data_IF_081477233380
#
_entry.id   IF_081477233380
#
_cell.length_a   1.000
_cell.length_b   1.000
_cell.length_c   1.000
_cell.angle_alpha   90.00
_cell.angle_beta   90.00
_cell.angle_gamma   90.00
#
_symmetry.space_group_name_H-M   'P 1'
#
loop_
_entity.id
_entity.type
_entity.pdbx_description
1 polymer ?
#
# COMPACT_ATOMS: atom_id res chain seq x y z
N UNK A 1 -21.52 9.90 -9.21
CA UNK A 1 -21.31 9.41 -10.60
C UNK A 1 -21.69 8.01 -10.44
N UNK A 2 -22.00 7.02 -9.78
CA UNK A 2 -22.52 5.69 -10.23
C UNK A 2 -24.17 5.62 -10.33
N UNK A 3 -24.87 6.93 -9.98
CA UNK A 3 -25.90 7.29 -10.08
C UNK A 3 -25.98 7.55 -11.00
N UNK A 4 -25.40 7.86 -11.89
CA UNK A 4 -25.52 8.88 -13.22
C UNK A 4 -25.00 8.08 -14.43
N UNK A 5 -24.15 6.81 -13.79
CA UNK A 5 -23.42 5.43 -14.98
C UNK A 5 -24.76 4.54 -14.46
N UNK A 6 -24.92 4.28 -14.01
CA UNK A 6 -26.63 3.36 -13.88
C UNK A 6 -27.65 3.65 -14.31
N UNK A 7 -27.88 4.76 -14.85
CA UNK A 7 -29.63 5.42 -15.32
C UNK A 7 -29.31 5.25 -17.04
N UNK A 8 -30.32 4.32 -17.08
CA UNK A 8 -30.97 3.98 -18.18
C UNK A 8 -31.38 4.72 -18.96
N UNK A 9 -32.57 5.74 -18.68
CA UNK A 9 -33.61 6.54 -19.12
C UNK A 9 -33.37 8.07 -18.77
N UNK A 10 -32.59 8.83 -19.57
CA UNK A 10 -32.66 10.21 -19.36
C UNK A 10 -33.93 10.86 -19.42
N UNK A 11 -33.78 12.41 -18.70
CA UNK A 11 -35.20 13.10 -19.36
C UNK A 11 -34.75 13.85 -20.78
N UNK A 12 -33.72 13.59 -20.61
CA UNK A 12 -33.50 14.81 -21.65
C UNK A 12 -32.00 14.19 -22.87
N UNK A 13 -31.67 14.69 -23.53
CA UNK A 13 -30.72 14.15 -24.10
C UNK A 13 -29.46 13.21 -23.47
N UNK A 14 -29.38 12.23 -24.15
CA UNK A 14 -28.25 11.00 -23.63
C UNK A 14 -26.81 11.51 -23.63
N UNK A 15 -25.67 11.81 -22.26
CA UNK A 15 -24.51 11.88 -22.24
C UNK A 15 -24.21 11.08 -23.39
N UNK A 16 -22.94 12.28 -23.87
CA UNK A 16 -21.89 11.50 -24.86
C UNK A 16 -20.85 10.31 -24.46
N UNK A 17 -20.86 9.63 -25.33
CA UNK A 17 -19.43 8.77 -24.55
C UNK A 17 -18.51 9.19 -23.86
N UNK A 18 -17.78 10.34 -24.53
CA UNK A 18 -16.54 10.58 -23.54
C UNK A 18 -17.02 11.47 -22.09
N UNK A 19 -18.28 11.91 -22.36
CA UNK A 19 -19.16 12.52 -20.61
C UNK A 19 -18.84 11.34 -19.57
N UNK A 20 -19.76 10.42 -20.50
CA UNK A 20 -19.77 8.93 -19.65
C UNK A 20 -18.32 8.25 -19.00
N UNK A 21 -17.24 8.52 -20.51
CA UNK A 21 -15.72 7.73 -19.53
C UNK A 21 -15.32 9.08 -18.61
N UNK A 22 -15.49 10.07 -18.77
CA UNK A 22 -15.15 11.21 -17.76
C UNK A 22 -15.55 11.11 -16.09
N UNK A 23 -17.34 10.42 -16.55
CA UNK A 23 -17.71 9.86 -15.16
C UNK A 23 -17.37 8.78 -14.82
N UNK A 24 -16.82 7.61 -15.60
CA UNK A 24 -16.31 6.57 -14.99
C UNK A 24 -14.98 6.91 -14.27
N UNK A 25 -13.98 7.76 -14.73
CA UNK A 25 -12.52 7.63 -14.61
C UNK A 25 -12.66 8.56 -13.26
N UNK A 26 -13.64 9.68 -13.44
CA UNK A 26 -13.77 10.74 -12.03
C UNK A 26 -14.46 9.70 -10.84
N UNK A 27 -15.45 8.84 -11.21
CA UNK A 27 -15.88 7.75 -10.04
C UNK A 27 -14.95 7.16 -9.26
N UNK A 28 -13.73 6.75 -10.10
CA UNK A 28 -12.53 5.88 -9.59
C UNK A 28 -11.75 7.11 -9.22
N UNK A 29 -11.51 7.96 -9.35
CA UNK A 29 -10.64 8.76 -8.47
C UNK A 29 -11.20 9.30 -7.31
N UNK A 30 -12.99 9.30 -7.10
CA UNK A 30 -13.91 9.51 -6.17
C UNK A 30 -13.05 7.80 -4.79
N UNK A 31 -12.88 7.09 -5.54
CA UNK A 31 -13.45 5.68 -4.29
C UNK A 31 -11.48 5.70 -3.95
N UNK A 32 -10.77 6.09 -4.66
CA UNK A 32 -9.21 6.60 -4.46
C UNK A 32 -8.87 7.17 -3.59
N UNK A 33 -9.95 8.53 -3.79
CA UNK A 33 -9.84 9.53 -2.32
C UNK A 33 -10.40 9.09 -0.87
N UNK A 34 -11.72 8.34 -1.42
CA UNK A 34 -12.20 7.63 -0.12
C UNK A 34 -11.40 6.77 0.34
N UNK A 35 -10.35 5.47 -0.33
CA UNK A 35 -9.83 4.79 -0.12
C UNK A 35 -10.61 3.56 0.15
N UNK A 36 -11.99 3.32 -0.27
CA UNK A 36 -12.76 2.11 -0.74
C UNK A 36 -12.09 1.46 -2.00
N UNK A 37 -11.23 0.66 -1.50
CA UNK A 37 -10.54 -0.25 -2.37
C UNK A 37 -11.43 -1.38 -3.02
N UNK A 38 -12.11 -1.93 -2.01
CA UNK A 38 -13.20 -2.76 -2.88
C UNK A 38 -14.26 -2.39 -3.85
N UNK A 39 -14.39 -1.43 -3.47
CA UNK A 39 -15.20 -0.45 -4.53
C UNK A 39 -14.70 0.01 -6.21
N UNK A 40 -13.40 0.72 -5.32
CA UNK A 40 -12.05 0.88 -6.78
C UNK A 40 -11.76 -0.81 -7.38
N UNK A 41 -11.91 -1.65 -6.85
CA UNK A 41 -11.28 -2.92 -7.25
C UNK A 41 -12.54 -3.52 -8.55
N UNK A 42 -13.68 -3.35 -7.77
CA UNK A 42 -14.76 -3.77 -8.63
C UNK A 42 -15.02 -2.76 -9.97
N UNK A 43 -14.90 -1.23 -9.55
CA UNK A 43 -15.21 -0.45 -10.50
C UNK A 43 -14.23 -0.43 -11.52
N UNK A 44 -13.20 -0.47 -11.36
CA UNK A 44 -12.14 -0.46 -12.35
C UNK A 44 -11.93 -1.79 -12.98
N UNK A 45 -12.82 -3.02 -13.13
CA UNK A 45 -12.48 -4.16 -13.77
C UNK A 45 -13.64 -4.37 -14.34
N UNK A 46 -14.54 -3.86 -14.00
CA UNK A 46 -16.37 -3.94 -14.44
C UNK A 46 -16.14 -3.68 -16.28
N UNK A 47 -15.48 -2.38 -16.62
CA UNK A 47 -15.37 -2.38 -17.76
C UNK A 47 -14.22 -2.65 -18.68
N UNK A 48 -13.49 -3.84 -17.75
CA UNK A 48 -12.37 -4.51 -18.69
C UNK A 48 -12.67 -5.91 -19.39
N UNK A 49 -13.83 -6.68 -18.08
CA UNK A 49 -14.53 -8.20 -18.56
C UNK A 49 -15.56 -8.08 -17.45
N UNK A 50 -16.57 -8.64 -18.33
CA UNK A 50 -18.01 -8.86 -17.80
C UNK A 50 -18.16 -10.38 -17.01
N UNK A 51 -16.13 -11.06 -16.88
CA UNK A 51 -16.84 -12.10 -16.52
C UNK A 51 -16.57 -12.03 -15.22
N UNK A 52 -16.44 -13.37 -14.00
CA UNK A 52 -16.66 -13.04 -12.54
C UNK A 52 -15.76 -14.46 -12.37
N UNK A 53 -14.24 -14.68 -12.23
CA UNK A 53 -13.72 -13.20 -12.00
C UNK A 53 -13.59 -12.68 -13.30
N UNK A 54 -13.02 -11.25 -13.37
CA UNK A 54 -12.66 -10.68 -14.68
C UNK A 54 -11.57 -11.03 -15.28
N UNK A 55 -11.06 -11.44 -16.42
CA UNK A 55 -9.79 -11.87 -17.28
C UNK A 55 -8.72 -9.81 -16.81
N UNK A 56 -7.82 -10.39 -15.81
CA UNK A 56 -6.90 -8.77 -15.80
C UNK A 56 -6.05 -8.87 -17.50
N UNK A 57 -6.50 -9.87 -18.24
CA UNK A 57 -5.22 -9.43 -19.39
C UNK A 57 -5.80 -9.01 -20.54
N UNK A 58 -7.16 -8.73 -20.79
CA UNK A 58 -7.76 -7.96 -21.06
C UNK A 58 -7.80 -6.34 -21.39
N UNK A 59 -6.67 -6.39 -19.89
CA UNK A 59 -6.35 -4.35 -20.15
C UNK A 59 -5.39 -4.12 -21.41
N UNK A 60 -4.67 -5.31 -22.11
CA UNK A 60 -3.53 -5.33 -22.65
C UNK A 60 -3.97 -5.18 -24.12
N UNK A 61 -5.50 -5.52 -24.65
CA UNK A 61 -6.25 -5.16 -25.98
C UNK A 61 -6.44 -3.95 -26.19
N UNK A 62 -6.85 -3.18 -25.51
CA UNK A 62 -7.08 -1.63 -25.37
C UNK A 62 -6.12 -0.65 -25.09
N UNK A 63 -5.59 0.58 -25.21
CA UNK A 63 -4.74 1.42 -24.81
C UNK A 63 -5.48 2.61 -23.67
N UNK A 64 -6.44 2.63 -24.35
CA UNK A 64 -7.70 3.53 -22.80
C UNK A 64 -7.26 2.73 -22.37
N UNK A 65 -7.76 1.23 -21.95
CA UNK A 65 -8.20 0.31 -20.49
C UNK A 65 -6.43 0.90 -19.55
N UNK A 66 -5.36 0.48 -20.69
CA UNK A 66 -3.76 0.61 -20.00
C UNK A 66 -3.61 1.75 -19.19
N UNK A 67 -4.18 3.13 -20.25
CA UNK A 67 -4.49 4.77 -19.21
C UNK A 67 -5.27 4.94 -18.41
N UNK A 68 -6.63 4.81 -18.51
CA UNK A 68 -7.76 4.78 -17.51
C UNK A 68 -7.33 3.94 -16.38
N UNK A 69 -7.52 2.51 -16.48
CA UNK A 69 -7.95 2.11 -15.60
C UNK A 69 -6.70 0.88 -15.23
N UNK A 70 -5.84 0.54 -15.35
CA UNK A 70 -4.27 -0.32 -15.03
C UNK A 70 -4.16 0.16 -13.33
N UNK A 71 -3.88 1.63 -13.47
CA UNK A 71 -3.39 2.42 -12.24
C UNK A 71 -3.99 2.15 -11.03
N UNK A 72 -5.60 2.23 -11.17
CA UNK A 72 -6.50 1.53 -10.15
C UNK A 72 -6.82 0.20 -9.78
N UNK A 73 -6.64 -0.65 -10.91
CA UNK A 73 -6.67 -2.06 -10.60
C UNK A 73 -5.27 -2.11 -9.99
N UNK A 74 -4.39 -1.52 -10.25
CA UNK A 74 -2.68 -2.45 -9.61
C UNK A 74 -3.34 -1.85 -8.47
N UNK A 75 -3.18 -0.25 -7.93
CA UNK A 75 -3.71 -0.07 -6.75
C UNK A 75 -4.77 -0.59 -5.25
N UNK A 76 -5.96 -0.56 -6.59
CA UNK A 76 -6.90 -0.87 -5.41
C UNK A 76 -6.33 -2.55 -5.08
N UNK A 77 -5.93 -3.71 -6.02
CA UNK A 77 -5.03 -4.78 -5.40
C UNK A 77 -4.38 -5.20 -4.52
N UNK A 78 -3.36 -4.27 -5.00
CA UNK A 78 -2.06 -3.72 -4.10
C UNK A 78 -2.56 -3.97 -2.40
N UNK A 79 -3.57 -2.67 -2.32
CA UNK A 79 -3.81 -2.22 -1.04
C UNK A 79 -4.96 -3.34 -0.39
N UNK A 80 -5.76 -4.00 -1.13
CA UNK A 80 -6.29 -4.94 -0.78
C UNK A 80 -5.63 -6.37 -0.30
N UNK A 81 -4.11 -6.59 -0.55
CA UNK A 81 -3.38 -7.24 -0.01
C UNK A 81 -3.02 -7.06 1.42
N UNK A 82 -2.21 -5.55 1.20
CA UNK A 82 -1.76 -5.13 2.75
C UNK A 82 -2.79 -5.22 3.49
N UNK A 83 -4.33 -5.04 3.52
CA UNK A 83 -5.08 -5.49 4.53
C UNK A 83 -5.17 -6.85 4.46
N UNK A 84 -4.66 -7.65 4.02
CA UNK A 84 -4.86 -9.13 4.55
C UNK A 84 -5.48 -9.79 3.52
N UNK A 85 -5.94 -9.62 2.43
CA UNK A 85 -6.60 -10.14 1.20
C UNK A 85 -5.41 -11.46 0.85
N UNK A 86 -6.62 -12.51 0.38
CA UNK A 86 -5.61 -13.70 -0.19
C UNK A 86 -5.80 -13.57 -1.79
N UNK A 87 -6.29 -13.00 -2.51
CA UNK A 87 -6.32 -12.80 -3.82
C UNK A 87 -5.01 -12.70 -4.55
N UNK A 88 -4.81 -13.82 -5.28
CA UNK A 88 -3.82 -13.88 -5.79
C UNK A 88 -3.69 -13.10 -7.54
N UNK A 89 -4.94 -12.68 -8.12
CA UNK A 89 -4.99 -12.32 -9.21
C UNK A 89 -4.13 -10.83 -9.97
N UNK A 90 -3.31 -10.43 -8.70
CA UNK A 90 -2.31 -9.06 -9.21
C UNK A 90 -1.21 -9.94 -9.21
N UNK A 91 -0.98 -10.86 -8.64
CA UNK A 91 0.47 -11.07 -8.59
C UNK A 91 0.56 -12.50 -9.93
N UNK A 92 -0.54 -13.02 -10.33
CA UNK A 92 -0.27 -13.67 -11.51
C UNK A 92 -0.88 -12.28 -12.72
N UNK A 93 -1.07 -12.01 -13.12
CA UNK A 93 -1.17 -11.26 -13.69
C UNK A 93 -0.10 -9.94 -14.12
N UNK A 94 0.95 -9.52 -13.12
CA UNK A 94 2.12 -9.16 -13.09
C UNK A 94 2.97 -10.16 -13.81
N UNK A 95 3.07 -11.42 -13.31
CA UNK A 95 3.80 -12.52 -13.72
C UNK A 95 3.71 -13.01 -14.99
N UNK A 96 2.63 -13.04 -15.11
CA UNK A 96 2.12 -13.30 -17.19
C UNK A 96 2.55 -12.06 -17.66
N UNK A 97 2.25 -10.53 -17.29
CA UNK A 97 2.77 -9.58 -18.17
C UNK A 97 4.58 -9.17 -18.54
N UNK A 98 5.38 -9.59 -17.15
CA UNK A 98 6.33 -9.24 -17.00
C UNK A 98 7.23 -10.86 -17.84
N UNK A 99 6.92 -11.42 -19.06
CA UNK A 99 6.89 -12.62 -19.73
C UNK A 99 7.20 -12.07 -21.00
N UNK A 100 6.47 -10.37 -21.21
CA UNK A 100 6.70 -9.86 -22.32
C UNK A 100 7.25 -8.47 -22.42
N UNK A 101 8.29 -8.59 -23.35
CA UNK A 101 8.95 -7.43 -23.14
C UNK A 101 8.33 -6.25 -23.02
N UNK A 102 7.59 -6.07 -23.80
CA UNK A 102 6.98 -4.96 -24.27
C UNK A 102 6.17 -4.72 -22.96
N UNK A 103 4.95 -5.24 -22.48
CA UNK A 103 4.71 -5.35 -21.20
C UNK A 103 4.85 -4.93 -19.98
N UNK A 104 6.52 -6.03 -19.87
CA UNK A 104 7.54 -5.65 -18.81
C UNK A 104 8.26 -4.05 -18.66
N UNK A 105 8.48 -3.69 -19.89
CA UNK A 105 8.81 -2.48 -19.88
C UNK A 105 7.83 -1.26 -19.16
N UNK A 106 6.89 -1.52 -20.16
CA UNK A 106 5.49 -0.26 -19.52
C UNK A 106 5.52 -0.55 -17.71
N UNK A 107 5.42 -1.88 -17.34
CA UNK A 107 5.36 -2.44 -15.87
C UNK A 107 6.17 -1.56 -14.84
N UNK A 108 7.78 -1.90 -15.74
CA UNK A 108 9.02 -1.17 -14.89
C UNK A 108 8.86 0.04 -15.18
N UNK A 109 8.17 0.82 -16.13
CA UNK A 109 8.83 2.37 -16.35
C UNK A 109 7.65 3.20 -15.31
N UNK A 110 6.36 2.26 -14.79
CA UNK A 110 5.40 3.20 -14.26
C UNK A 110 5.06 2.29 -13.16
N UNK A 111 5.18 1.55 -12.67
CA UNK A 111 5.04 0.95 -11.19
C UNK A 111 6.05 -0.19 -11.03
N UNK A 112 7.28 0.65 -11.15
CA UNK A 112 8.67 0.04 -9.72
C UNK A 112 8.25 0.02 -8.70
N UNK A 113 7.63 0.81 -8.11
CA UNK A 113 7.04 1.28 -6.52
C UNK A 113 6.25 0.09 -6.06
N UNK A 114 5.53 -0.53 -6.83
CA UNK A 114 3.71 -1.04 -6.52
C UNK A 114 5.03 -2.78 -7.08
N UNK A 115 5.87 -2.57 -7.77
CA UNK A 115 6.62 -3.89 -7.86
C UNK A 115 7.44 -4.34 -6.62
N UNK A 116 8.16 -3.14 -6.01
CA UNK A 116 8.85 -3.43 -5.18
C UNK A 116 8.32 -3.96 -3.81
N UNK A 117 7.42 -3.42 -3.73
CA UNK A 117 5.82 -4.01 -2.63
C UNK A 117 5.46 -5.45 -2.83
N UNK A 118 5.21 -5.65 -4.02
CA UNK A 118 4.57 -7.11 -4.20
C UNK A 118 6.33 -8.14 -3.77
N UNK A 119 6.88 -7.76 -4.18
CA UNK A 119 8.42 -8.10 -4.42
C UNK A 119 8.79 -8.41 -2.86
N UNK A 120 8.57 -7.63 -1.77
CA UNK A 120 8.32 -7.54 -0.72
C UNK A 120 7.23 -8.61 0.12
N UNK A 121 5.79 -8.63 -0.33
CA UNK A 121 4.86 -9.74 -0.15
C UNK A 121 5.45 -10.92 -0.31
N UNK A 122 6.31 -11.48 -1.70
CA UNK A 122 6.61 -12.89 -1.77
C UNK A 122 8.15 -12.81 -1.02
N UNK A 123 8.56 -11.89 0.07
CA UNK A 123 10.05 -12.38 0.18
C UNK A 123 11.23 -11.99 -0.50
N UNK A 124 10.92 -11.84 -1.58
CA UNK A 124 12.11 -11.72 -2.68
C UNK A 124 12.83 -10.12 -2.31
N UNK A 125 13.20 -9.70 -1.46
CA UNK A 125 14.26 -9.06 -1.00
C UNK A 125 15.24 -8.04 -1.96
N UNK A 126 15.67 -8.92 -3.04
CA UNK A 126 17.01 -8.66 -4.18
C UNK A 126 16.03 -8.01 -5.13
N UNK A 127 14.72 -8.69 -5.68
CA UNK A 127 14.13 -8.14 -6.44
C UNK A 127 13.50 -6.60 -6.03
N UNK A 128 13.20 -6.86 -4.78
CA UNK A 128 12.55 -5.76 -4.79
C UNK A 128 13.58 -4.53 -4.52
N UNK A 129 14.60 -4.67 -3.77
CA UNK A 129 15.72 -3.96 -3.73
C UNK A 129 15.94 -3.13 -5.16
N UNK A 130 15.95 -4.24 -6.28
CA UNK A 130 15.72 -3.68 -7.99
C UNK A 130 15.13 -2.48 -7.84
N UNK A 131 13.88 -2.86 -7.91
CA UNK A 131 12.55 -2.11 -8.00
C UNK A 131 12.39 -1.48 -7.24
N UNK A 132 12.85 -0.84 -5.91
CA UNK A 132 12.82 0.52 -5.65
C UNK A 132 13.76 1.46 -5.82
N UNK A 133 14.95 1.11 -6.10
CA UNK A 133 15.86 1.99 -7.14
C UNK A 133 15.78 2.51 -8.30
N UNK A 134 14.96 1.64 -9.21
CA UNK A 134 14.48 1.55 -10.49
C UNK A 134 13.51 3.01 -10.20
N UNK A 135 12.70 3.11 -9.62
CA UNK A 135 11.53 3.67 -8.91
C UNK A 135 11.77 5.27 -8.30
N UNK A 136 12.87 5.15 -7.58
CA UNK A 136 13.90 5.99 -7.50
C UNK A 136 14.66 7.22 -8.87
N UNK A 137 15.06 6.00 -9.63
CA UNK A 137 15.96 6.97 -11.10
C UNK A 137 14.63 7.28 -11.45
N UNK A 138 13.47 6.60 -11.96
CA UNK A 138 12.27 7.22 -12.49
C UNK A 138 12.07 8.75 -11.80
N UNK A 139 11.90 8.41 -10.46
CA UNK A 139 11.28 9.78 -9.47
C UNK A 139 12.74 10.33 -10.33
N UNK A 140 13.37 10.74 -10.00
CA UNK A 140 14.38 11.95 -10.70
C UNK A 140 14.66 12.34 -11.57
N UNK A 141 14.71 11.23 -12.63
CA UNK A 141 14.54 11.66 -14.04
C UNK A 141 13.38 12.48 -14.19
N UNK A 142 12.10 12.05 -13.76
CA UNK A 142 10.70 12.89 -14.08
C UNK A 142 10.56 14.27 -13.28
N UNK A 143 10.77 14.32 -12.30
CA UNK A 143 11.08 15.46 -11.17
C UNK A 143 11.76 16.48 -12.19
N UNK A 144 13.24 16.05 -12.20
CA UNK A 144 13.87 17.12 -13.03
C UNK A 144 13.53 17.50 -14.39
N UNK A 145 12.55 16.87 -14.77
CA UNK A 145 11.65 17.32 -16.31
C UNK A 145 10.64 18.55 -16.26
N UNK A 146 10.77 18.14 -15.08
CA UNK A 146 9.12 19.32 -14.79
C UNK A 146 9.85 20.78 -14.56
N UNK A 147 9.00 21.82 -15.38
CA UNK A 147 9.34 23.35 -15.71
C UNK A 147 9.48 23.33 -13.89
N UNK A 148 10.23 24.30 -13.42
CA UNK A 148 10.24 25.07 -11.80
C UNK A 148 9.14 25.94 -11.55
N UNK A 149 8.12 26.44 -12.53
CA UNK A 149 7.34 27.49 -11.91
C UNK A 149 5.80 26.07 -11.99
N UNK A 150 5.92 25.04 -12.47
CA UNK A 150 4.82 24.11 -12.79
C UNK A 150 4.77 23.14 -10.98
N UNK A 151 4.68 24.51 -10.14
CA UNK A 151 5.06 24.25 -8.81
C UNK A 151 3.79 22.89 -7.76
N UNK A 152 2.96 23.08 -8.55
CA UNK A 152 2.32 21.65 -8.33
C UNK A 152 2.00 20.34 -8.80
N UNK A 153 2.64 20.42 -10.04
CA UNK A 153 3.46 19.06 -10.36
C UNK A 153 4.44 18.23 -9.79
N UNK A 154 5.65 19.76 -9.23
CA UNK A 154 6.78 19.69 -8.77
C UNK A 154 6.19 18.53 -7.32
N UNK A 155 5.23 19.29 -6.23
CA UNK A 155 4.80 18.85 -5.33
C UNK A 155 4.38 17.74 -4.89
N UNK A 156 3.36 17.44 -6.24
CA UNK A 156 2.93 16.09 -6.47
C UNK A 156 3.46 14.78 -6.71
N UNK A 157 4.87 15.19 -7.37
CA UNK A 157 6.01 14.52 -7.82
C UNK A 157 6.45 13.87 -6.21
N UNK A 158 7.00 15.01 -5.63
CA UNK A 158 8.00 15.29 -4.50
C UNK A 158 7.14 14.53 -3.13
N UNK A 159 6.02 14.23 -3.07
CA UNK A 159 5.18 13.57 -2.14
C UNK A 159 5.16 11.98 -2.20
N UNK A 160 5.41 11.44 -3.15
CA UNK A 160 6.09 9.68 -3.40
C UNK A 160 7.73 9.83 -2.75
N UNK A 161 8.24 10.47 -2.84
CA UNK A 161 9.67 10.32 -1.95
C UNK A 161 9.46 9.43 -1.00
N UNK A 162 8.88 10.09 0.55
CA UNK A 162 8.71 9.69 1.52
C UNK A 162 8.82 7.70 1.15
N UNK A 163 7.47 7.76 0.84
CA UNK A 163 7.07 6.23 0.40
C UNK A 163 8.34 5.33 -0.22
N UNK A 164 8.87 5.84 -1.21
CA UNK A 164 9.97 5.31 -1.85
C UNK A 164 11.26 5.25 -0.87
N UNK A 165 11.46 6.29 -0.10
CA UNK A 165 12.78 6.07 0.78
C UNK A 165 12.47 4.90 2.41
N UNK A 166 11.00 4.62 2.43
CA UNK A 166 10.71 3.82 3.76
C UNK A 166 10.49 2.34 3.00
N UNK A 167 10.71 2.52 1.77
CA UNK A 167 10.54 1.04 1.05
C UNK A 167 12.39 0.57 1.15
N UNK A 168 13.24 1.91 0.75
CA UNK A 168 14.33 1.42 1.20
C UNK A 168 15.08 0.88 2.22
N UNK A 169 14.39 2.01 3.21
CA UNK A 169 15.18 1.96 4.68
C UNK A 169 14.54 0.47 5.25
N UNK A 170 13.06 0.18 4.82
CA UNK A 170 12.57 -1.39 5.13
C UNK A 170 13.70 -2.23 4.78
N UNK A 171 13.85 -2.57 3.29
CA UNK A 171 14.60 -3.23 2.56
C UNK A 171 15.97 -3.66 3.36
N UNK A 172 16.65 -2.54 3.28
CA UNK A 172 18.22 -2.28 4.67
C UNK A 172 17.52 -2.53 5.58
N UNK A 173 16.85 -2.54 6.71
CA UNK A 173 16.50 -2.99 8.15
C UNK A 173 16.38 -4.54 8.05
N UNK A 174 15.53 -5.47 6.90
CA UNK A 174 15.02 -6.67 6.51
C UNK A 174 16.70 -7.28 6.57
N UNK A 175 17.33 -6.81 5.36
CA UNK A 175 18.76 -7.25 5.52
C UNK A 175 19.93 -7.46 6.32
N UNK A 176 19.38 -6.99 7.52
CA UNK A 176 20.82 -7.17 8.72
C UNK A 176 19.84 -8.09 9.69
N UNK A 177 20.26 -9.63 10.07
CA UNK A 177 20.02 -10.53 10.77
C UNK A 177 19.88 -10.32 12.24
N UNK A 178 21.45 -8.94 12.76
CA UNK A 178 21.22 -8.62 14.00
C UNK A 178 19.96 -7.09 14.33
N UNK A 179 19.43 -6.82 13.39
CA UNK A 179 18.19 -6.10 13.50
C UNK A 179 16.50 -6.66 14.06
N UNK A 180 16.37 -7.94 13.69
CA UNK A 180 16.08 -9.07 13.44
C UNK A 180 15.50 -9.47 14.67
N UNK A 181 16.99 -9.62 15.83
CA UNK A 181 17.19 -10.17 17.31
C UNK A 181 17.34 -8.92 18.06
N UNK A 182 17.39 -7.72 17.75
CA UNK A 182 17.64 -6.49 18.68
C UNK A 182 16.01 -5.63 19.11
N UNK A 183 15.79 -5.79 20.05
CA UNK A 183 14.75 -4.82 20.30
C UNK A 183 14.96 -3.04 20.24
N UNK A 184 16.20 -2.83 20.07
CA UNK A 184 16.96 -1.77 20.62
C UNK A 184 16.72 -1.28 18.74
N UNK A 185 16.74 -1.72 17.59
CA UNK A 185 16.91 -1.97 16.52
C UNK A 185 15.87 -1.46 16.10
N UNK A 186 14.50 -2.55 16.49
CA UNK A 186 13.35 -2.51 16.32
C UNK A 186 12.98 -0.95 17.01
N UNK A 187 12.87 -0.71 18.10
CA UNK A 187 12.52 0.08 18.99
C UNK A 187 13.07 2.26 18.26
N UNK A 188 13.99 1.69 17.60
CA UNK A 188 15.09 3.07 16.95
C UNK A 188 14.02 3.15 15.37
N UNK A 189 14.16 1.94 14.95
CA UNK A 189 13.23 2.33 13.69
C UNK A 189 12.06 2.82 13.31
N UNK A 190 11.23 1.90 14.68
CA UNK A 190 9.38 2.56 15.40
C UNK A 190 9.89 4.37 15.06
N UNK A 191 10.55 4.52 15.94
CA UNK A 191 11.32 6.10 16.30
C UNK A 191 11.07 7.09 15.19
N UNK A 192 11.86 6.55 13.86
CA UNK A 192 12.10 7.54 13.00
C UNK A 192 10.72 7.43 12.05
N UNK A 193 9.85 6.60 12.19
CA UNK A 193 8.30 6.67 11.23
C UNK A 193 7.33 7.33 12.32
N UNK A 194 7.54 7.54 13.21
CA UNK A 194 6.66 8.06 14.36
C UNK A 194 7.24 9.21 14.55
N UNK A 195 8.64 9.79 13.91
CA UNK A 195 8.85 10.85 13.86
C UNK A 195 8.66 11.82 12.61
N UNK A 196 8.62 11.10 11.46
CA UNK A 196 8.25 11.43 10.19
C UNK A 196 7.06 11.40 9.63
N UNK A 197 6.07 12.16 10.09
CA UNK A 197 4.72 11.93 9.63
C UNK A 197 4.45 12.62 7.98
N UNK A 198 3.67 12.34 7.26
CA UNK A 198 3.62 13.40 6.13
C UNK A 198 2.72 14.54 6.65
N UNK A 199 2.80 15.43 6.34
CA UNK A 199 2.37 16.95 6.67
C UNK A 199 0.67 16.69 6.54
N UNK A 200 0.23 17.28 7.67
CA UNK A 200 -1.03 16.94 7.85
C UNK A 200 -2.14 17.91 7.30
N UNK A 201 -1.26 19.20 6.53
CA UNK A 201 -2.35 20.47 5.15
C UNK A 201 -1.89 20.25 4.16
N UNK A 202 -0.58 19.96 4.20
CA UNK A 202 0.14 20.00 2.22
C UNK A 202 -0.18 18.82 1.80
N UNK A 203 -0.47 17.28 2.55
CA UNK A 203 0.20 16.07 2.15
C UNK A 203 -1.79 15.68 1.86
N UNK A 204 -2.24 15.03 0.95
CA UNK A 204 -3.60 14.64 0.92
C UNK A 204 -3.59 13.33 1.33
N UNK A 205 -5.31 12.97 1.51
CA UNK A 205 -5.39 11.63 2.46
C UNK A 205 -4.75 10.22 1.69
N UNK A 206 -4.48 10.38 0.48
CA UNK A 206 -4.17 9.28 -0.33
C UNK A 206 -2.31 8.93 -0.26
N UNK A 207 -1.59 10.13 0.29
CA UNK A 207 -0.35 9.95 0.60
C UNK A 207 -0.11 9.27 2.01
N UNK A 208 -1.74 9.72 2.60
CA UNK A 208 -1.27 9.42 4.44
C UNK A 208 -1.75 7.72 4.41
N UNK A 209 -2.61 7.43 3.46
CA UNK A 209 -3.00 6.49 3.09
C UNK A 209 -2.15 5.12 2.29
N UNK A 210 -1.24 5.75 1.85
CA UNK A 210 0.21 4.85 0.82
C UNK A 210 1.32 4.86 1.97
N UNK A 211 1.52 6.12 3.14
CA UNK A 211 3.01 5.76 3.98
C UNK A 211 1.82 4.78 5.43
N UNK A 212 0.95 5.08 5.41
CA UNK A 212 0.48 4.39 6.66
C UNK A 212 0.31 2.69 6.82
N UNK A 213 -0.56 2.72 5.30
CA UNK A 213 -0.72 1.59 5.00
C UNK A 213 0.78 0.15 4.70
N UNK A 214 1.70 1.18 4.08
CA UNK A 214 2.80 0.72 3.79
C UNK A 214 3.66 0.04 5.42
N UNK A 215 3.68 1.35 6.52
CA UNK A 215 4.22 0.94 7.43
C UNK A 215 3.60 -0.15 8.25
N UNK A 216 2.48 -0.38 7.32
CA UNK A 216 1.50 -1.51 9.06
C UNK A 216 2.16 -3.03 7.97
N UNK A 217 2.17 -2.67 6.95
CA UNK A 217 2.65 -4.02 6.10
C UNK A 217 3.79 -4.28 6.61
N UNK A 218 5.17 -3.41 6.58
CA UNK A 218 5.92 -3.42 6.40
C UNK A 218 6.28 -3.99 8.47
N UNK A 219 5.36 -3.61 8.99
CA UNK A 219 5.42 -4.09 10.51
C UNK A 219 4.93 -5.59 10.51
N UNK A 220 4.13 -5.82 10.05
CA UNK A 220 3.23 -7.42 9.75
C UNK A 220 4.70 -7.99 9.03
N UNK A 221 5.17 -8.03 8.32
CA UNK A 221 6.36 -8.38 7.54
C UNK A 221 7.47 -8.59 8.94
N UNK A 222 7.74 -7.78 9.25
CA UNK A 222 8.97 -7.64 10.36
C UNK A 222 8.57 -8.51 11.44
N UNK A 223 7.25 -8.58 12.08
CA UNK A 223 6.98 -9.35 13.21
C UNK A 223 6.56 -10.88 13.22
N UNK A 224 6.19 -11.42 11.28
CA UNK A 224 6.35 -12.68 10.98
C UNK A 224 7.72 -13.19 10.82
N UNK A 225 8.66 -12.38 10.91
CA UNK A 225 10.54 -13.26 11.08
C UNK A 225 10.81 -13.00 12.42
N UNK A 226 10.17 -12.28 13.38
CA UNK A 226 10.34 -12.55 14.66
C UNK A 226 9.64 -13.82 15.49
N UNK A 227 9.04 -14.04 14.42
CA UNK A 227 7.91 -15.68 14.74
C UNK A 227 8.61 -16.71 14.06
N UNK A 228 8.91 -16.42 13.30
CA UNK A 228 10.28 -17.96 12.32
C UNK A 228 11.35 -17.98 13.20
N UNK A 229 12.23 -17.11 13.90
CA UNK A 229 13.39 -17.11 14.28
C UNK A 229 13.16 -18.61 15.45
N UNK A 230 11.85 -18.58 16.04
CA UNK A 230 11.54 -19.82 17.14
C UNK A 230 11.49 -20.85 16.66
N UNK A 231 10.89 -20.92 15.48
CA UNK A 231 10.73 -22.65 14.93
C UNK A 231 12.23 -23.58 14.72
N UNK A 232 12.97 -22.58 13.99
CA UNK A 232 14.28 -23.55 14.11
C UNK A 232 15.53 -23.74 14.56
N UNK A 233 15.21 -22.77 15.76
CA UNK A 233 15.85 -23.00 17.12
C UNK A 233 15.13 -23.93 17.99
N UNK A 234 13.38 -24.44 17.91
CA UNK A 234 13.03 -25.41 18.78
C UNK A 234 13.76 -26.84 18.27
N UNK A 235 14.15 -27.07 17.32
CA UNK A 235 14.64 -28.61 17.15
C UNK A 235 15.90 -29.12 17.65
N UNK A 236 16.81 -28.55 18.45
CA UNK A 236 17.74 -28.14 19.17
C UNK A 236 17.54 -27.71 20.35
N UNK A 237 18.07 -29.30 21.07
CA UNK A 237 18.88 -29.68 22.67
C UNK A 237 18.19 -29.40 24.06
N UNK A 238 18.18 -30.59 24.76
CA UNK A 238 17.52 -30.47 25.77
C UNK A 238 18.33 -29.47 26.98
N UNK A 239 18.05 -28.06 26.93
CA UNK A 239 18.50 -26.69 27.31
C UNK A 239 17.84 -25.76 28.21
N UNK A 240 17.86 -26.13 29.12
CA UNK A 240 17.39 -24.36 30.49
C UNK A 240 16.31 -23.65 29.98
N UNK A 241 15.51 -23.93 30.98
CA UNK A 241 14.13 -23.84 30.88
C UNK A 241 14.01 -21.87 31.00
N UNK A 242 15.26 -21.73 31.77
CA UNK A 242 15.70 -20.29 31.81
C UNK A 242 15.49 -19.23 30.69
N UNK A 243 16.45 -19.52 29.37
CA UNK A 243 16.19 -19.13 28.44
C UNK A 243 15.17 -19.05 27.03
N UNK A 244 14.60 -20.18 26.93
CA UNK A 244 12.94 -20.15 26.66
C UNK A 244 12.09 -19.32 27.20
N UNK A 245 12.05 -19.27 28.59
CA UNK A 245 11.34 -17.99 29.16
C UNK A 245 11.85 -16.55 28.90
N UNK A 246 12.82 -15.91 28.35
CA UNK A 246 13.60 -14.70 28.88
C UNK A 246 13.29 -14.56 26.94
N UNK A 247 12.94 -15.37 26.43
CA UNK A 247 12.79 -15.32 24.86
C UNK A 247 11.56 -15.13 24.59
N UNK A 248 10.63 -16.16 25.19
CA UNK A 248 8.89 -15.92 25.06
C UNK A 248 8.49 -14.05 25.82
N UNK A 249 9.24 -13.85 26.45
CA UNK A 249 9.32 -12.33 27.50
C UNK A 249 9.68 -10.95 26.46
N UNK A 250 10.48 -11.19 25.49
CA UNK A 250 10.97 -10.19 24.77
C UNK A 250 10.00 -10.46 23.27
N UNK A 251 10.05 -11.71 22.74
CA UNK A 251 9.14 -11.85 21.68
C UNK A 251 7.08 -11.28 22.17
N UNK A 252 6.91 -11.56 23.63
CA UNK A 252 5.47 -10.77 23.56
C UNK A 252 5.49 -8.84 23.67
N UNK A 253 6.60 -8.66 24.05
CA UNK A 253 7.11 -7.64 24.24
C UNK A 253 6.91 -6.73 22.98
N UNK A 254 7.84 -7.13 22.00
CA UNK A 254 8.22 -6.75 20.42
C UNK A 254 6.82 -7.00 19.65
N UNK A 255 5.85 -8.09 19.83
CA UNK A 255 4.66 -7.55 19.43
C UNK A 255 3.61 -6.69 20.27
N UNK A 256 3.85 -6.34 21.43
CA UNK A 256 3.31 -5.22 21.84
C UNK A 256 3.54 -4.19 21.24
N UNK A 257 5.03 -3.70 21.02
CA UNK A 257 5.49 -2.59 20.68
C UNK A 257 4.69 -2.21 19.15
N UNK A 258 4.78 -3.45 18.43
CA UNK A 258 4.58 -3.35 16.80
C UNK A 258 3.21 -3.14 16.74
N UNK A 259 2.33 -3.75 17.79
CA UNK A 259 1.12 -3.36 17.64
C UNK A 259 0.25 -1.97 18.37
N UNK A 260 1.07 -1.29 19.58
CA UNK A 260 0.84 -0.41 19.82
C UNK A 260 1.43 0.35 18.64
N UNK A 261 2.33 0.67 18.46
CA UNK A 261 3.00 1.86 17.01
C UNK A 261 2.08 1.71 15.99
N UNK A 262 1.08 0.18 15.50
CA UNK A 262 0.72 0.43 14.37
C UNK A 262 -0.65 0.97 14.71
N UNK A 263 -1.43 1.03 16.16
CA UNK A 263 -2.42 2.03 16.73
C UNK A 263 -2.61 3.02 16.67
N UNK A 264 -1.04 3.76 17.10
CA UNK A 264 -1.07 4.86 17.51
C UNK A 264 -0.73 5.78 15.93
N UNK A 265 -0.26 4.71 14.52
CA UNK A 265 -0.08 5.35 13.30
C UNK A 265 -1.42 5.93 12.59
N UNK A 266 -1.99 4.79 12.72
CA UNK A 266 -3.40 4.90 12.45
C UNK A 266 -4.82 5.85 13.02
N UNK A 267 -4.37 6.05 14.49
CA UNK A 267 -5.01 7.17 14.70
C UNK A 267 -4.34 8.68 14.53
N UNK A 268 -3.30 8.92 14.31
CA UNK A 268 -2.64 9.77 13.92
C UNK A 268 -3.55 9.95 12.09
N UNK A 269 -3.29 9.12 11.13
CA UNK A 269 -3.79 9.48 10.11
C UNK A 269 -5.82 10.02 9.93
N UNK A 270 -6.01 9.33 11.29
CA UNK A 270 -7.51 9.99 11.64
C UNK A 270 -7.77 11.38 11.83
N UNK A 271 -7.03 11.31 12.85
CA UNK A 271 -6.76 12.71 13.24
C UNK A 271 -6.12 13.82 11.76
N UNK A 272 -5.28 13.33 11.38
CA UNK A 272 -5.41 14.09 9.99
C UNK A 272 -6.51 13.94 8.83
N UNK A 273 -7.21 13.12 8.86
CA UNK A 273 -8.28 13.06 7.70
C UNK A 273 -9.53 13.80 8.52
N UNK A 274 -9.89 14.16 9.54
CA UNK A 274 -10.87 14.78 10.46
C UNK A 274 -10.22 16.36 10.15
N UNK A 275 -8.37 16.76 10.34
CA UNK A 275 -8.41 18.23 9.84
C UNK A 275 -8.45 18.45 8.74
N UNK A 276 -8.43 17.74 7.26
CA UNK A 276 -8.43 17.93 6.33
C UNK A 276 -10.12 17.91 6.17
N UNK A 277 -11.31 17.92 6.63
CA UNK A 277 -12.41 17.28 6.86
C UNK A 277 -13.24 16.31 5.41
N UNK A 278 -11.76 15.14 5.22
CA UNK A 278 -12.32 14.06 4.90
C UNK A 278 -12.98 13.03 5.70
N UNK A 279 -14.27 13.48 6.49
CA UNK A 279 -15.24 13.04 7.51
C UNK A 279 -15.57 11.32 6.90
N UNK A 280 -15.76 11.25 5.67
CA UNK A 280 -16.30 9.83 5.36
C UNK A 280 -14.75 9.27 5.54
N UNK A 281 -13.46 9.17 5.35
CA UNK A 281 -12.29 8.49 5.53
C UNK A 281 -12.00 8.06 7.29
N UNK A 282 -12.37 9.35 7.59
CA UNK A 282 -11.98 9.18 9.38
C UNK A 282 -13.08 8.14 9.84
N UNK A 283 -14.20 8.35 9.20
CA UNK A 283 -15.15 6.78 10.07
C UNK A 283 -15.00 5.88 9.72
N UNK A 284 -14.48 6.04 8.04
CA UNK A 284 -14.38 3.97 7.97
C UNK A 284 -13.26 3.56 8.49
N UNK A 285 -12.01 4.57 8.65
CA UNK A 285 -10.75 4.01 9.59
C UNK A 285 -11.48 3.83 11.00
N UNK A 286 -12.09 5.08 11.48
CA UNK A 286 -12.60 4.29 12.99
C UNK A 286 -13.12 3.34 13.07
N UNK A 287 -14.20 3.02 12.71
CA UNK A 287 -14.79 1.70 12.63
C UNK A 287 -13.54 0.73 12.33
N UNK A 288 -12.85 0.56 11.36
CA UNK A 288 -11.95 -0.74 11.59
C UNK A 288 -11.08 -0.76 12.25
N UNK A 289 -10.77 0.29 13.14
CA UNK A 289 -9.78 0.48 14.28
C UNK A 289 -10.71 0.39 15.81
N UNK A 290 -11.81 0.51 15.58
CA UNK A 290 -12.94 -0.11 16.55
C UNK A 290 -13.39 -1.94 17.34
N UNK A 291 -12.64 -2.21 16.35
CA UNK A 291 -12.17 -3.65 16.41
C UNK A 291 -11.09 -3.76 17.35
N UNK A 292 -9.73 -3.13 16.86
CA UNK A 292 -8.63 -3.34 17.92
C UNK A 292 -8.48 -2.59 19.25
N UNK A 293 -9.48 -1.58 19.25
CA UNK A 293 -9.28 -0.74 20.31
C UNK A 293 -9.74 -1.59 21.71
N UNK A 294 -10.47 -2.43 21.04
CA UNK A 294 -11.42 -3.55 22.13
C UNK A 294 -9.95 -4.21 23.16
N UNK A 295 -9.10 -4.35 22.67
CA UNK A 295 -8.03 -5.21 22.75
C UNK A 295 -6.85 -4.65 23.81
N UNK A 296 -6.93 -3.46 24.21
CA UNK A 296 -6.19 -3.08 25.25
C UNK A 296 -6.77 -1.98 25.90
N UNK A 297 -6.85 -1.83 27.38
CA UNK A 297 -7.52 -0.94 27.79
C UNK A 297 -7.04 0.57 27.66
N UNK A 298 -5.61 0.48 27.47
CA UNK A 298 -5.67 2.05 27.18
C UNK A 298 -5.89 2.64 26.17
N UNK A 299 -6.67 2.21 25.24
CA UNK A 299 -7.48 2.68 23.67
C UNK A 299 -8.92 2.52 23.76
N UNK A 300 -9.15 1.83 24.32
CA UNK A 300 -10.73 2.14 24.98
C UNK A 300 -11.53 3.41 25.03
#
# INVERSE_FOLDING_TARGET
YDKALSMQDWPDDEPTEAEKDFWEIASLECYNHLTEWKSLEYCSTMNIDNGQPADLNKIWSDPFYQEAYLPYVIRSKLKLLFHGGSDQSLLTFIDEAMKTEEKKALIEMYYSQELSLLYILQDDFDRARYYVKNAMQVFMQNYSSIDSLLFNSRMITLQSVQALTEIQDFINFMSKESNLTSRASLKRFLNIWTSRYPDTKMDPMNVWDDIITNRCFFLDKIQEKFSSTHLDDSMELDGDATFSMEMDNENQDTHTMIKNCKFAMKMKMIECARKQNSFSVALTLLKHLHGDSKTCEDWR
#
